data_IF_183991004792
#
_entry.id   IF_183991004792
#
_cell.length_a   1.000
_cell.length_b   1.000
_cell.length_c   1.000
_cell.angle_alpha   90.00
_cell.angle_beta   90.00
_cell.angle_gamma   90.00
#
_symmetry.space_group_name_H-M   'P 1'
#
loop_
_entity.id
_entity.type
_entity.pdbx_description
1 polymer ?
#
# COMPACT_ATOMS: atom_id res chain seq x y z
N UNK A 1 9.95 25.56 -5.56
CA UNK A 1 10.83 24.77 -5.47
C UNK A 1 10.59 23.54 -4.22
N UNK A 2 11.33 24.07 -3.43
CA UNK A 2 10.65 23.39 -1.89
C UNK A 2 8.92 22.70 -1.67
N UNK A 3 8.32 23.44 -2.17
CA UNK A 3 6.55 22.95 -1.90
C UNK A 3 6.84 21.50 -2.19
N UNK A 4 6.77 21.44 -3.46
CA UNK A 4 6.87 20.28 -4.31
C UNK A 4 8.17 19.06 -4.18
N UNK A 5 8.87 19.44 -3.38
CA UNK A 5 9.61 18.28 -3.04
C UNK A 5 9.07 17.77 -1.60
N UNK A 6 8.59 18.51 -0.99
CA UNK A 6 7.98 18.27 0.58
C UNK A 6 6.74 17.28 0.22
N UNK A 7 5.51 17.43 -0.70
CA UNK A 7 4.86 16.74 -1.32
C UNK A 7 4.98 15.42 -1.71
N UNK A 8 5.97 15.30 -2.24
CA UNK A 8 6.84 14.05 -2.65
C UNK A 8 7.18 13.26 -1.33
N UNK A 9 7.78 13.92 -0.49
CA UNK A 9 8.38 13.18 0.57
C UNK A 9 7.12 12.53 1.26
N UNK A 10 6.20 13.63 1.74
CA UNK A 10 4.62 13.32 2.40
C UNK A 10 4.11 12.03 1.65
N UNK A 11 3.70 12.32 0.02
CA UNK A 11 3.50 10.78 -0.07
C UNK A 11 4.27 9.72 -0.23
N UNK A 12 5.64 9.68 -0.27
CA UNK A 12 6.26 8.58 -0.51
C UNK A 12 6.23 7.94 0.94
N UNK A 13 6.48 8.59 2.22
CA UNK A 13 6.34 8.25 3.56
C UNK A 13 4.58 7.74 3.71
N UNK A 14 3.68 8.21 3.43
CA UNK A 14 2.28 7.97 3.41
C UNK A 14 2.01 6.47 2.78
N UNK A 15 2.34 6.49 1.53
CA UNK A 15 2.48 4.98 1.00
C UNK A 15 3.48 4.29 1.42
N UNK A 16 4.58 4.07 2.29
CA UNK A 16 5.17 3.32 2.67
C UNK A 16 4.41 3.10 4.19
N UNK A 17 4.05 4.05 4.82
CA UNK A 17 3.22 3.29 6.13
C UNK A 17 2.09 2.93 5.70
N UNK A 18 0.87 3.05 4.73
CA UNK A 18 0.02 2.52 4.32
C UNK A 18 0.13 1.13 3.67
N UNK A 19 1.34 1.07 2.88
CA UNK A 19 1.53 -0.48 1.96
C UNK A 19 1.85 -1.59 3.32
N UNK A 20 3.41 -1.24 4.34
CA UNK A 20 3.57 -1.22 5.24
C UNK A 20 2.10 -2.13 6.45
N UNK A 21 1.43 -1.51 6.23
CA UNK A 21 0.25 -2.06 7.13
C UNK A 21 -0.53 -2.91 6.18
N UNK A 22 -0.93 -2.55 5.00
CA UNK A 22 -1.71 -3.79 4.53
C UNK A 22 -0.67 -4.80 3.92
N UNK A 23 0.53 -4.77 4.13
CA UNK A 23 1.32 -5.71 3.50
C UNK A 23 1.46 -7.15 5.50
N UNK A 24 1.41 -5.92 6.05
CA UNK A 24 1.63 -7.15 7.82
C UNK A 24 0.22 -7.92 7.67
N UNK A 25 -1.30 -7.07 7.21
CA UNK A 25 -2.47 -7.42 7.36
C UNK A 25 -2.68 -8.12 6.46
N UNK A 26 -2.15 -8.17 5.73
CA UNK A 26 -2.35 -9.42 4.13
C UNK A 26 -1.61 -10.96 4.89
N UNK A 27 -0.53 -10.52 5.33
CA UNK A 27 0.29 -12.05 6.14
C UNK A 27 -0.28 -12.34 7.04
N UNK A 28 -1.13 -11.40 7.81
CA UNK A 28 -1.95 -11.97 8.78
C UNK A 28 -3.22 -12.71 8.31
N UNK A 29 -3.95 -12.33 7.69
CA UNK A 29 -5.05 -12.83 6.34
C UNK A 29 -4.70 -14.23 6.13
N UNK A 30 -3.35 -14.07 5.22
CA UNK A 30 -2.84 -15.79 4.55
C UNK A 30 -2.64 -16.33 5.76
N UNK A 31 -2.07 -16.74 6.63
CA UNK A 31 -1.64 -17.54 7.78
C UNK A 31 -2.84 -17.99 8.67
N UNK A 32 -4.20 -16.80 8.59
CA UNK A 32 -5.23 -16.87 8.62
C UNK A 32 -5.90 -18.69 8.80
N UNK A 33 -6.58 -19.28 9.49
CA UNK A 33 -7.03 -20.51 9.30
C UNK A 33 -8.24 -20.89 8.14
N UNK A 34 -7.51 -21.74 6.76
CA UNK A 34 -8.85 -21.48 5.96
C UNK A 34 -10.16 -22.24 6.61
N UNK A 35 -11.36 -21.91 5.77
CA UNK A 35 -12.59 -22.52 6.15
C UNK A 35 -13.70 -22.44 7.46
N UNK A 36 -12.76 -21.71 8.26
CA UNK A 36 -13.80 -21.71 9.53
C UNK A 36 -14.48 -20.35 9.34
N UNK A 37 -14.74 -19.86 7.94
CA UNK A 37 -15.54 -18.69 8.14
C UNK A 37 -15.19 -17.06 8.90
N UNK A 38 -16.26 -16.26 8.86
CA UNK A 38 -15.94 -14.61 9.39
C UNK A 38 -15.66 -15.08 10.44
N UNK A 39 -16.10 -15.84 11.47
CA UNK A 39 -16.23 -16.14 12.79
C UNK A 39 -13.87 -16.78 13.47
N UNK A 40 -13.28 -16.88 12.29
CA UNK A 40 -12.00 -17.35 12.52
C UNK A 40 -11.23 -15.92 13.76
N UNK A 41 -10.76 -16.36 14.51
CA UNK A 41 -9.77 -15.81 15.30
C UNK A 41 -8.66 -15.43 14.90
N UNK A 42 -7.64 -14.70 14.02
CA UNK A 42 -6.33 -14.31 14.51
C UNK A 42 -5.50 -13.25 15.20
N UNK A 43 -4.64 -13.37 16.25
CA UNK A 43 -4.21 -12.21 16.77
C UNK A 43 -4.53 -12.23 17.80
N UNK A 44 -6.14 -12.81 17.90
CA UNK A 44 -7.08 -11.86 19.39
C UNK A 44 -8.24 -11.27 18.62
N UNK A 45 -8.32 -11.02 17.72
CA UNK A 45 -9.02 -10.60 16.42
C UNK A 45 -9.71 -11.14 15.59
N UNK A 46 -11.09 -11.16 15.48
CA UNK A 46 -12.14 -11.96 14.25
C UNK A 46 -11.49 -11.36 12.90
N UNK A 47 -11.34 -12.39 12.08
CA UNK A 47 -10.65 -12.48 10.34
C UNK A 47 -11.50 -11.37 9.83
N UNK A 48 -12.74 -11.37 9.64
CA UNK A 48 -13.39 -10.34 9.23
C UNK A 48 -12.93 -8.62 9.66
N UNK A 49 -12.12 -8.36 11.40
CA UNK A 49 -11.87 -7.14 11.52
C UNK A 49 -10.63 -7.00 10.70
N UNK A 50 -9.80 -8.14 10.58
CA UNK A 50 -8.38 -8.25 9.43
C UNK A 50 -8.59 -7.40 8.16
N UNK A 51 -9.91 -8.04 7.83
CA UNK A 51 -10.29 -8.22 6.55
C UNK A 51 -10.70 -6.60 6.32
N UNK A 52 -11.57 -6.32 6.74
CA UNK A 52 -11.78 -4.98 7.20
C UNK A 52 -10.67 -3.58 7.06
N UNK A 53 -9.58 -3.89 8.42
CA UNK A 53 -8.36 -3.40 7.94
C UNK A 53 -7.51 -3.53 7.04
N UNK A 54 -7.63 -4.86 6.14
CA UNK A 54 -6.40 -4.56 5.15
C UNK A 54 -7.57 -3.97 4.17
N UNK A 55 -8.73 -4.12 3.42
CA UNK A 55 -9.38 -3.45 2.80
C UNK A 55 -8.91 -1.96 2.45
N UNK A 56 -8.95 -1.29 3.63
CA UNK A 56 -9.56 0.02 3.68
C UNK A 56 -8.05 0.57 3.74
N UNK A 57 -6.98 0.01 4.76
CA UNK A 57 -4.96 0.31 4.17
C UNK A 57 -4.91 0.12 2.63
N UNK A 58 -5.36 -1.00 2.26
CA UNK A 58 -5.34 -1.07 0.99
C UNK A 58 -5.68 -0.09 -0.56
N UNK A 59 -6.65 -0.36 0.01
CA UNK A 59 -7.31 1.31 -0.91
C UNK A 59 -6.91 2.39 -0.67
N UNK A 60 -6.56 3.10 0.58
CA UNK A 60 -5.95 4.00 1.16
C UNK A 60 -4.11 4.03 -0.19
N UNK A 61 -3.60 2.38 0.65
CA UNK A 61 -2.33 2.80 -0.29
C UNK A 61 -2.63 2.87 -1.81
N UNK A 62 -3.31 2.00 -2.58
CA UNK A 62 -3.51 2.46 -3.76
C UNK A 62 -3.67 3.51 -4.29
N UNK A 63 -4.64 4.57 -3.71
CA UNK A 63 -5.10 6.13 -3.50
C UNK A 63 -3.35 6.48 -3.69
N UNK A 64 -2.88 6.73 -3.07
CA UNK A 64 -1.73 7.03 -2.50
C UNK A 64 -0.74 6.70 -3.54
N UNK A 65 -0.49 5.53 -3.84
CA UNK A 65 -0.03 5.37 -5.54
C UNK A 65 0.37 5.58 -6.58
N UNK A 66 -1.29 6.17 -6.93
CA UNK A 66 -1.52 6.79 -8.09
C UNK A 66 -1.29 8.26 -7.96
N UNK A 67 -1.44 9.05 -6.84
CA UNK A 67 -0.53 10.31 -6.03
C UNK A 67 0.89 10.55 -6.57
N UNK A 68 1.15 9.39 -5.96
CA UNK A 68 2.90 9.15 -6.47
C UNK A 68 3.52 8.70 -7.74
N UNK A 69 2.88 8.04 -8.44
CA UNK A 69 3.06 7.71 -9.76
C UNK A 69 2.81 9.09 -10.49
N UNK A 70 1.28 9.87 -10.34
CA UNK A 70 1.24 10.87 -11.47
C UNK A 70 2.33 12.36 -10.73
N UNK A 71 3.08 12.30 -9.71
CA UNK A 71 3.76 13.07 -9.14
C UNK A 71 5.10 13.22 -9.51
N UNK A 72 5.76 11.48 -10.03
CA UNK A 72 6.85 11.34 -10.86
C UNK A 72 6.79 10.61 -11.46
N UNK A 73 5.34 11.42 -12.57
CA UNK A 73 5.48 10.58 -13.95
C UNK A 73 6.74 11.04 -14.72
N UNK A 74 7.44 11.76 -15.37
CA UNK A 74 8.27 12.14 -15.82
C UNK A 74 9.54 11.49 -15.43
N UNK A 75 10.12 11.40 -14.07
CA UNK A 75 10.87 10.55 -13.55
C UNK A 75 10.99 8.81 -13.79
N UNK A 76 9.88 8.66 -14.05
CA UNK A 76 9.53 6.94 -14.29
C UNK A 76 9.63 7.04 -15.73
N UNK A 77 9.05 7.83 -17.08
CA UNK A 77 9.63 7.87 -18.06
C UNK A 77 11.03 8.07 -18.51
N UNK A 78 11.56 8.84 -17.22
CA UNK A 78 13.27 8.76 -17.81
C UNK A 78 13.36 7.47 -17.55
N UNK A 79 13.62 7.24 -16.73
CA UNK A 79 14.23 5.47 -15.85
C UNK A 79 13.52 4.56 -17.14
N UNK A 80 12.34 4.13 -17.52
CA UNK A 80 12.02 3.29 -18.57
C UNK A 80 12.73 3.80 -20.05
N UNK A 81 13.02 4.97 -19.90
CA UNK A 81 13.35 4.93 -21.49
C UNK A 81 15.12 4.53 -21.44
N UNK A 82 15.66 5.27 -20.40
CA UNK A 82 17.22 4.89 -19.80
C UNK A 82 17.39 3.54 -19.99
N UNK A 83 16.31 2.59 -19.28
CA UNK A 83 16.24 1.03 -19.22
C UNK A 83 16.44 0.48 -20.90
N UNK A 84 15.18 1.28 -21.77
CA UNK A 84 15.08 0.32 -22.76
C UNK A 84 16.03 0.80 -24.00
N UNK A 85 17.06 2.03 -23.16
CA UNK A 85 17.98 2.51 -24.54
C UNK A 85 17.21 3.35 -25.49
N UNK A 86 16.62 4.32 -24.98
CA UNK A 86 16.04 5.07 -25.76
C UNK A 86 16.09 6.44 -25.09
#
# INVERSE_FOLDING_TARGET
MKAILAIRIIVVILLLILGTLSALTGVILYTAPRGSGESAIAFGLPKRNWSTLHTYLSFGATGVAVVHLYINWRALIYYIKKIVGK
#
